data_IF_054860833973
#
_entry.id   IF_054860833973
#
_cell.length_a   1.000
_cell.length_b   1.000
_cell.length_c   1.000
_cell.angle_alpha   90.00
_cell.angle_beta   90.00
_cell.angle_gamma   90.00
#
_symmetry.space_group_name_H-M   'P 1'
#
loop_
_entity.id
_entity.type
_entity.pdbx_description
1 polymer ?
#
# COMPACT_ATOMS: atom_id res chain seq x y z
N UNK A 1 -10.83 -7.83 -16.10
CA UNK A 1 -10.59 -6.90 -14.93
C UNK A 1 -11.37 -5.93 -15.45
N UNK A 2 -11.99 -5.02 -14.00
CA UNK A 2 -13.19 -3.88 -14.55
C UNK A 2 -12.01 -3.28 -15.01
N UNK A 3 -12.83 -1.67 -15.35
CA UNK A 3 -12.98 -0.64 -15.45
C UNK A 3 -11.32 0.31 -14.04
N UNK A 4 -12.39 -0.07 -13.08
CA UNK A 4 -12.02 0.53 -11.71
C UNK A 4 -10.92 -0.17 -11.23
N UNK A 5 -10.69 -1.56 -11.46
CA UNK A 5 -9.44 -2.40 -11.41
C UNK A 5 -8.03 -1.99 -12.37
N UNK A 6 -8.41 -1.35 -13.29
CA UNK A 6 -7.58 -1.04 -13.76
C UNK A 6 -6.81 0.36 -13.49
N UNK A 7 -7.97 1.47 -12.89
CA UNK A 7 -7.97 2.65 -12.58
C UNK A 7 -6.88 2.19 -11.52
N UNK A 8 -7.10 1.67 -10.26
CA UNK A 8 -6.58 0.94 -9.01
C UNK A 8 -5.09 0.99 -9.27
N UNK A 9 -4.94 -0.20 -9.99
CA UNK A 9 -3.63 -0.60 -10.48
C UNK A 9 -2.68 0.12 -10.67
N UNK A 10 -3.18 1.42 -11.65
CA UNK A 10 -2.71 2.37 -12.15
C UNK A 10 -2.07 3.42 -11.21
N UNK A 11 -2.94 3.85 -10.55
CA UNK A 11 -2.96 4.45 -9.09
C UNK A 11 -1.93 4.24 -8.33
N UNK A 12 -1.91 3.09 -8.08
CA UNK A 12 -1.05 2.54 -6.70
C UNK A 12 0.41 2.33 -7.56
N UNK A 13 0.59 2.02 -8.48
CA UNK A 13 2.34 1.83 -9.33
C UNK A 13 2.77 2.93 -9.25
N UNK A 14 1.96 4.29 -9.65
CA UNK A 14 2.14 5.11 -9.78
C UNK A 14 3.01 6.04 -8.40
N UNK A 15 2.09 5.88 -6.93
CA UNK A 15 2.12 6.32 -6.10
C UNK A 15 3.27 5.97 -5.08
N UNK A 16 3.10 4.31 -5.65
CA UNK A 16 4.18 3.97 -5.08
C UNK A 16 5.41 4.02 -5.18
N UNK A 17 5.60 4.54 -6.48
CA UNK A 17 7.00 4.71 -6.94
C UNK A 17 7.30 6.19 -6.81
N UNK A 18 5.82 7.07 -6.58
CA UNK A 18 6.92 8.21 -6.40
C UNK A 18 7.42 8.64 -4.60
N UNK A 19 6.38 7.96 -4.06
CA UNK A 19 6.78 7.53 -2.04
C UNK A 19 8.15 7.08 -2.29
N UNK A 20 8.76 6.21 -3.10
CA UNK A 20 10.42 5.18 -2.93
C UNK A 20 10.98 6.53 -3.32
N UNK A 21 10.97 7.68 -4.02
CA UNK A 21 11.49 8.47 -4.82
C UNK A 21 11.51 9.82 -3.64
N UNK A 22 10.35 9.96 -2.97
CA UNK A 22 10.14 11.22 -2.24
C UNK A 22 10.44 10.81 -0.65
N UNK A 23 10.66 9.53 -0.05
CA UNK A 23 10.75 8.83 1.01
C UNK A 23 12.18 8.16 0.96
N UNK A 24 13.36 8.88 0.49
CA UNK A 24 13.96 7.76 0.74
C UNK A 24 15.63 8.39 1.18
N UNK A 25 16.44 7.33 1.48
CA UNK A 25 17.61 7.65 2.44
C UNK A 25 17.94 6.17 3.23
N UNK A 26 18.88 6.12 4.35
CA UNK A 26 18.91 5.16 4.87
C UNK A 26 18.07 4.83 6.13
N UNK A 27 18.03 6.10 6.78
CA UNK A 27 16.57 6.51 7.63
C UNK A 27 15.61 7.09 7.32
N UNK A 28 14.20 7.16 6.99
CA UNK A 28 13.16 7.81 7.17
C UNK A 28 12.08 8.35 8.01
N UNK A 29 11.44 9.56 7.73
CA UNK A 29 11.29 9.82 8.85
C UNK A 29 9.64 9.01 9.28
N UNK A 30 9.33 9.12 10.37
CA UNK A 30 7.97 7.71 10.65
C UNK A 30 6.34 8.52 10.67
N UNK A 31 6.70 9.93 10.35
CA UNK A 31 5.55 10.61 10.05
C UNK A 31 5.23 10.74 8.70
N UNK A 32 6.63 10.53 7.58
CA UNK A 32 6.28 10.48 6.20
C UNK A 32 5.74 9.04 6.04
N UNK A 33 6.03 8.55 6.62
CA UNK A 33 6.12 6.66 6.22
C UNK A 33 4.17 6.56 6.81
N UNK A 34 4.14 7.15 8.03
CA UNK A 34 2.97 7.05 8.45
C UNK A 34 1.57 7.52 7.37
N UNK A 35 2.21 8.98 6.61
CA UNK A 35 1.29 9.41 5.52
C UNK A 35 1.43 9.12 4.86
N UNK A 36 2.14 8.40 4.36
CA UNK A 36 2.66 7.64 2.87
C UNK A 36 1.49 6.38 2.92
N UNK A 37 1.70 5.64 3.99
CA UNK A 37 0.66 4.48 4.58
C UNK A 37 -1.03 4.89 4.11
N UNK A 38 -1.41 5.78 5.19
CA UNK A 38 -2.76 6.54 4.82
C UNK A 38 -3.35 7.14 3.85
N UNK A 39 -2.34 7.51 2.47
CA UNK A 39 -2.62 7.97 1.10
C UNK A 39 -2.95 6.41 0.10
N UNK A 40 -2.12 5.71 0.60
CA UNK A 40 -2.18 4.67 0.02
C UNK A 40 -3.05 3.27 0.19
N UNK A 41 -3.81 3.25 1.88
CA UNK A 41 -5.32 2.87 2.36
C UNK A 41 -5.88 4.05 1.74
N UNK A 42 -6.30 4.80 1.13
CA UNK A 42 -6.78 6.29 0.95
C UNK A 42 -7.29 5.80 -0.47
N UNK A 43 -6.24 4.74 -1.57
CA UNK A 43 -6.28 5.17 -2.58
C UNK A 43 -7.57 3.51 -2.84
N UNK A 44 -7.49 2.43 -2.19
CA UNK A 44 -8.14 1.15 -2.10
C UNK A 44 -9.38 1.47 -1.66
N UNK A 45 -10.00 2.67 -0.76
CA UNK A 45 -11.18 2.65 -0.10
C UNK A 45 -12.22 2.21 -0.78
N UNK A 46 -13.14 1.63 -0.36
CA UNK A 46 -14.53 1.31 -0.93
C UNK A 46 -14.55 0.94 -2.22
N UNK A 47 -13.17 0.05 -2.61
CA UNK A 47 -12.84 -0.09 -3.87
C UNK A 47 -11.71 -1.94 -4.13
N UNK A 48 -11.06 -1.68 -3.04
CA UNK A 48 -10.18 -2.86 -2.89
C UNK A 48 -10.03 -3.12 -0.83
N UNK A 49 -10.81 -3.75 -0.80
CA UNK A 49 -10.80 -4.11 0.70
C UNK A 49 -9.39 -5.21 1.49
N UNK A 50 -8.85 -5.93 0.40
CA UNK A 50 -7.67 -6.25 0.56
C UNK A 50 -6.46 -5.62 0.67
N UNK A 51 -6.73 -4.37 0.00
CA UNK A 51 -5.27 -3.34 0.36
C UNK A 51 -5.33 -2.66 1.66
N UNK A 52 -6.99 -2.26 1.28
CA UNK A 52 -7.20 -1.45 3.16
C UNK A 52 -6.91 -2.24 4.35
N UNK A 53 -6.65 -3.62 4.45
CA UNK A 53 -6.70 -4.23 5.32
C UNK A 53 -4.76 -4.61 5.37
N UNK A 54 -4.53 -4.95 4.11
CA UNK A 54 -2.62 -5.08 4.33
C UNK A 54 -2.22 -3.52 4.62
N UNK A 55 -2.96 -2.68 4.66
CA UNK A 55 -2.04 -1.06 4.72
C UNK A 55 -2.42 -1.13 6.55
N UNK A 56 -3.71 -1.65 6.94
CA UNK A 56 -4.06 -1.35 8.06
C UNK A 56 -3.05 -2.13 8.70
N UNK A 57 -2.68 -3.30 8.73
CA UNK A 57 -1.48 -4.72 9.38
C UNK A 57 -0.36 -3.92 9.30
N UNK A 58 -0.16 -2.80 8.43
CA UNK A 58 1.27 -2.55 7.91
C UNK A 58 1.39 -0.99 9.17
N UNK A 59 0.32 -0.15 9.65
CA UNK A 59 0.23 0.56 10.34
C UNK A 59 0.28 0.24 11.38
N UNK A 60 -0.40 -0.95 11.88
CA UNK A 60 -0.07 -1.37 13.37
C UNK A 60 1.17 -2.11 13.54
N UNK A 61 2.21 -2.34 12.93
CA UNK A 61 3.89 -3.00 12.72
C UNK A 61 4.49 -2.05 12.45
N UNK A 62 4.11 -0.56 12.58
CA UNK A 62 5.35 0.53 12.45
C UNK A 62 6.31 0.23 13.23
N UNK A 63 7.30 0.36 13.14
CA UNK A 63 8.78 0.33 14.38
C UNK A 63 8.27 1.43 15.04
N UNK A 64 8.97 1.21 16.32
CA UNK A 64 9.18 2.38 17.48
C UNK A 64 9.75 3.03 17.06
N UNK A 65 9.81 4.42 17.69
CA UNK A 65 10.75 5.41 17.47
C UNK A 65 10.25 6.46 16.41
N UNK A 66 11.10 7.08 16.08
CA UNK A 66 11.07 8.64 15.52
C UNK A 66 11.49 8.86 14.23
N UNK A 67 12.54 7.68 14.05
CA UNK A 67 12.68 7.31 12.29
C UNK A 67 12.74 5.40 12.29
N UNK A 68 12.13 5.09 10.99
CA UNK A 68 11.98 4.12 10.27
C UNK A 68 13.10 3.70 9.20
N UNK A 69 13.70 2.49 9.40
CA UNK A 69 14.45 1.71 8.29
C UNK A 69 13.82 2.25 6.71
N UNK A 70 14.62 2.54 6.30
CA UNK A 70 14.12 2.72 5.05
C UNK A 70 14.12 1.36 4.30
N UNK A 71 14.87 0.56 4.54
CA UNK A 71 14.49 -1.06 4.04
C UNK A 71 12.98 -2.11 4.64
N UNK A 72 12.57 -1.13 5.80
CA UNK A 72 11.00 -1.65 6.64
C UNK A 72 10.39 -0.99 5.02
N UNK A 73 10.30 0.38 4.66
CA UNK A 73 9.46 1.13 4.50
C UNK A 73 9.26 0.66 3.04
N UNK A 74 10.86 0.39 2.12
CA UNK A 74 10.61 -0.43 0.77
C UNK A 74 9.94 -1.77 1.09
N UNK A 75 10.14 -1.94 1.94
CA UNK A 75 9.06 -3.81 1.86
C UNK A 75 7.46 -3.38 1.82
N UNK A 76 7.79 -2.31 2.36
CA UNK A 76 5.93 -2.17 2.58
C UNK A 76 5.31 -1.65 1.20
N UNK A 77 6.36 -0.69 0.41
CA UNK A 77 5.96 -0.65 -1.15
C UNK A 77 5.81 -1.42 -2.17
N UNK A 78 6.56 -2.55 -1.80
CA UNK A 78 6.81 -3.67 -2.30
C UNK A 78 5.46 -4.52 -2.24
N UNK A 79 5.31 -4.91 -1.52
CA UNK A 79 4.00 -5.49 -0.81
C UNK A 79 2.90 -4.98 -1.58
N UNK A 80 2.49 -3.50 -1.32
CA UNK A 80 1.53 -2.26 -2.63
C UNK A 80 1.76 -2.78 -3.52
N UNK A 81 2.98 -2.80 -4.46
CA UNK A 81 2.85 -2.73 -5.40
C UNK A 81 2.84 -4.34 -6.40
N UNK A 82 3.32 -5.51 -5.27
CA UNK A 82 2.46 -6.76 -5.40
C UNK A 82 1.22 -6.95 -5.35
N UNK A 83 0.38 -6.46 -4.74
CA UNK A 83 -0.96 -6.31 -4.91
C UNK A 83 -1.57 -5.63 -6.18
N UNK A 84 -1.05 -4.43 -6.03
CA UNK A 84 -1.22 -4.16 -7.46
C UNK A 84 -0.96 -4.96 -8.57
N UNK A 85 -0.05 -5.67 -9.15
CA UNK A 85 0.22 -6.99 -9.52
C UNK A 85 -1.05 -8.10 -9.77
N UNK A 86 -1.39 -8.06 -8.72
CA UNK A 86 -2.15 -9.02 -8.60
C UNK A 86 -3.74 -8.93 -9.11
N UNK A 87 -3.91 -7.70 -8.78
CA UNK A 87 -5.08 -7.04 -9.22
C UNK A 87 -5.12 -7.05 -11.44
N UNK A 88 -4.03 -6.52 -11.48
CA UNK A 88 -3.75 -7.13 -13.03
C UNK A 88 -3.90 -7.76 -13.62
N UNK A 89 -3.18 -9.09 -12.96
CA UNK A 89 -3.45 -9.81 -13.46
C UNK A 89 -5.27 -11.09 -13.13
N UNK A 90 -5.90 -10.06 -12.89
CA UNK A 90 -6.95 -10.21 -13.18
C UNK A 90 -7.60 -11.41 -12.23
N UNK A 91 -7.09 -10.92 -10.90
CA UNK A 91 -7.31 -11.81 -9.93
C UNK A 91 -8.08 -10.74 -9.12
N UNK A 92 -9.66 -10.65 -8.70
CA UNK A 92 -10.35 -9.94 -7.94
C UNK A 92 -9.81 -9.77 -7.00
N UNK A 93 -10.07 -8.50 -5.98
CA UNK A 93 -9.32 -7.86 -4.89
C UNK A 93 -10.06 -9.04 -3.96
N UNK A 94 -9.23 -9.45 -3.04
CA UNK A 94 -9.79 -10.48 -2.03
C UNK A 94 -11.09 -9.45 -1.19
N UNK A 95 -12.15 -9.74 -1.30
CA UNK A 95 -13.22 -9.62 -0.57
C UNK A 95 -13.21 -10.87 0.39
N UNK A 96 -13.06 -10.74 1.30
CA UNK A 96 -13.33 -11.82 2.44
C UNK A 96 -14.55 -11.91 2.87
N UNK A 97 -14.84 -12.99 2.14
CA UNK A 97 -16.51 -13.96 2.56
C UNK A 97 -17.08 -13.45 3.58
N UNK A 98 -18.02 -12.19 3.76
CA UNK A 98 -18.31 -12.53 5.19
C UNK A 98 -19.92 -12.93 4.14
N UNK A 99 -19.76 -14.56 4.21
CA UNK A 99 -21.18 -14.97 3.88
C UNK A 99 -20.99 -15.70 5.19
N UNK A 100 -22.76 -15.22 5.72
CA UNK A 100 -23.16 -15.21 6.48
C UNK A 100 -22.73 -16.40 7.89
#
# INVERSE_FOLDING_TARGET
MSEHDMHLHRDLRVQTRDFAERISGPMVAKAAVVDGLLDLRNLGRGRDLGLELTVDEMLEEIPAGRQISSEWWMNCLNTVADHANFLAAGYPAAIPALAS
#
